data_IF_361738654320
#
_entry.id   IF_361738654320
#
_cell.length_a   1.000
_cell.length_b   1.000
_cell.length_c   1.000
_cell.angle_alpha   90.00
_cell.angle_beta   90.00
_cell.angle_gamma   90.00
#
_symmetry.space_group_name_H-M   'P 1'
#
loop_
_entity.id
_entity.type
_entity.pdbx_description
1 polymer ?
#
# COMPACT_ATOMS: atom_id res chain seq x y z
N UNK A 1 -17.18 -29.83 7.53
CA UNK A 1 -17.05 -28.99 6.05
C UNK A 1 -16.12 -28.41 5.89
N UNK A 2 -15.03 -28.34 5.08
CA UNK A 2 -14.23 -27.32 4.77
C UNK A 2 -14.77 -26.11 4.22
N UNK A 3 -14.29 -25.18 5.05
CA UNK A 3 -14.64 -23.78 4.22
C UNK A 3 -12.87 -23.72 3.18
N UNK A 4 -13.26 -22.30 2.09
CA UNK A 4 -12.36 -21.87 1.69
C UNK A 4 -12.54 -20.64 1.69
N UNK A 5 -10.97 -20.15 2.11
CA UNK A 5 -11.15 -18.63 2.44
C UNK A 5 -9.20 -18.36 1.57
N UNK A 6 -9.98 -17.23 0.20
CA UNK A 6 -9.17 -16.86 -0.51
C UNK A 6 -9.11 -15.06 0.36
N UNK A 7 -7.46 -14.84 0.61
CA UNK A 7 -6.87 -14.16 1.28
C UNK A 7 -6.29 -12.99 -0.08
N UNK A 8 -6.27 -12.22 -0.04
CA UNK A 8 -5.79 -11.26 -1.53
C UNK A 8 -5.29 -9.74 -0.45
N UNK A 9 -3.90 -9.88 -1.00
CA UNK A 9 -3.45 -8.19 -0.70
C UNK A 9 -3.87 -7.51 -1.45
N UNK A 10 -4.26 -5.95 -1.09
CA UNK A 10 -4.57 -5.17 -1.97
C UNK A 10 -3.20 -4.52 -3.05
N UNK A 11 -4.06 -4.23 -3.90
CA UNK A 11 -3.77 -3.67 -5.30
C UNK A 11 -2.47 -2.33 -4.71
N UNK A 12 -1.60 -2.28 -5.64
CA UNK A 12 -0.61 -0.89 -5.55
C UNK A 12 -1.94 0.65 -5.14
N UNK A 13 -1.25 1.10 -4.20
CA UNK A 13 -1.68 2.04 -3.60
C UNK A 13 -0.67 2.98 -3.65
N UNK A 14 -0.79 4.18 -2.81
CA UNK A 14 0.25 5.56 -2.70
C UNK A 14 1.07 5.47 -2.38
N UNK A 15 1.37 4.75 -0.83
CA UNK A 15 2.44 4.42 -0.46
C UNK A 15 3.38 3.46 -0.91
N UNK A 16 2.74 2.14 -1.83
CA UNK A 16 3.98 2.23 -2.16
C UNK A 16 4.65 2.90 -3.34
N UNK A 17 3.50 3.45 -4.37
CA UNK A 17 4.12 4.59 -4.84
C UNK A 17 4.97 5.28 -4.19
N UNK A 18 4.68 5.59 -3.73
CA UNK A 18 5.27 6.86 -2.81
C UNK A 18 6.41 6.51 -2.35
N UNK A 19 6.55 5.32 -1.97
CA UNK A 19 7.50 4.54 -0.67
C UNK A 19 7.65 5.67 1.20
N UNK A 20 6.16 5.59 1.25
CA UNK A 20 5.77 5.63 2.96
C UNK A 20 5.33 4.72 3.40
N UNK A 21 5.40 4.66 4.40
CA UNK A 21 5.10 3.84 5.62
C UNK A 21 2.91 4.12 5.56
N UNK A 22 2.46 3.31 5.32
CA UNK A 22 1.21 3.13 5.57
C UNK A 22 1.02 2.96 6.43
N UNK A 23 0.31 1.81 7.19
CA UNK A 23 -0.35 1.16 8.24
C UNK A 23 -1.30 1.46 8.65
N UNK A 24 -2.22 2.11 9.35
CA UNK A 24 -3.43 2.39 8.85
C UNK A 24 -4.08 3.64 8.27
N UNK A 25 -2.92 5.19 8.17
CA UNK A 25 -3.24 5.79 6.97
C UNK A 25 -4.26 5.44 5.82
N UNK A 26 -4.71 6.50 5.62
CA UNK A 26 -6.03 5.52 3.81
C UNK A 26 -5.13 6.25 2.74
N UNK A 27 -5.30 5.51 1.83
CA UNK A 27 -5.00 5.84 0.32
C UNK A 27 -5.37 5.93 -0.64
N UNK A 28 -5.29 6.24 -1.57
CA UNK A 28 -6.03 5.21 -2.69
C UNK A 28 -5.08 4.44 -3.61
N UNK A 29 -6.00 3.74 -4.59
CA UNK A 29 -5.12 2.37 -5.74
C UNK A 29 -4.69 3.46 -6.66
N UNK A 30 -3.05 3.10 -6.75
CA UNK A 30 -2.52 3.96 -8.05
C UNK A 30 -3.22 2.98 -9.65
N UNK A 31 -3.09 4.20 -10.49
CA UNK A 31 -3.67 3.77 -12.11
C UNK A 31 -3.26 2.13 -11.96
N UNK A 32 -1.54 2.14 -11.75
CA UNK A 32 -0.69 0.29 -11.89
C UNK A 32 -2.03 -0.61 -11.10
N UNK A 33 -2.24 0.15 -9.68
CA UNK A 33 -2.78 -0.68 -8.85
C UNK A 33 -4.50 -1.35 -9.38
N UNK A 34 -4.71 -0.38 -10.07
CA UNK A 34 -6.02 -0.29 -11.12
C UNK A 34 -5.80 -1.52 -12.23
N UNK A 35 -4.86 -1.36 -13.05
CA UNK A 35 -4.38 -2.46 -13.83
C UNK A 35 -4.32 -4.03 -13.10
N UNK A 36 -3.66 -4.16 -12.19
CA UNK A 36 -3.63 -5.21 -11.05
C UNK A 36 -4.74 -6.18 -10.74
N UNK A 37 -6.21 -5.12 -10.54
CA UNK A 37 -7.38 -5.51 -10.19
C UNK A 37 -7.53 -6.58 -11.35
N UNK A 38 -7.86 -5.84 -12.60
CA UNK A 38 -8.25 -6.30 -13.93
C UNK A 38 -7.99 -8.02 -14.01
N UNK A 39 -6.16 -8.28 -13.58
CA UNK A 39 -5.62 -9.16 -13.77
C UNK A 39 -6.44 -10.56 -12.67
N UNK A 40 -6.05 -9.54 -11.25
CA UNK A 40 -7.10 -10.35 -10.33
C UNK A 40 -8.38 -11.13 -10.93
N UNK A 41 -9.13 -9.64 -11.13
CA UNK A 41 -10.51 -10.38 -11.67
C UNK A 41 -10.39 -11.14 -12.94
N UNK A 42 -9.85 -11.52 -13.61
CA UNK A 42 -9.23 -12.81 -14.38
C UNK A 42 -9.18 -13.59 -13.89
N UNK A 43 -8.65 -13.91 -12.81
CA UNK A 43 -8.08 -14.97 -12.33
C UNK A 43 -8.76 -15.50 -11.45
N UNK A 44 -10.47 -15.07 -10.89
CA UNK A 44 -11.35 -15.50 -9.81
C UNK A 44 -12.37 -15.28 -10.93
N UNK A 45 -12.70 -15.06 -12.46
CA UNK A 45 -13.89 -15.06 -13.27
C UNK A 45 -14.10 -17.10 -12.83
N UNK A 46 -13.59 -17.42 -13.02
CA UNK A 46 -13.82 -19.38 -12.57
C UNK A 46 -14.24 -20.06 -11.35
N UNK A 47 -14.31 -18.67 -10.39
CA UNK A 47 -14.17 -19.01 -8.90
C UNK A 47 -15.32 -18.89 -8.68
N UNK A 48 -16.52 -19.63 -7.71
CA UNK A 48 -17.55 -19.39 -7.18
C UNK A 48 -17.16 -18.48 -6.10
N UNK A 49 -17.36 -17.33 -5.49
CA UNK A 49 -17.55 -17.47 -4.31
C UNK A 49 -19.14 -17.17 -3.82
N UNK A 50 -18.91 -17.50 -2.46
CA UNK A 50 -20.55 -17.34 -1.58
C UNK A 50 -20.10 -15.68 -1.20
N UNK A 51 -19.25 -15.39 -0.22
CA UNK A 51 -18.85 -13.99 0.44
C UNK A 51 -17.81 -13.33 0.12
N UNK A 52 -17.62 -11.91 -0.01
CA UNK A 52 -16.62 -10.79 -0.26
C UNK A 52 -16.59 -10.05 1.18
N UNK A 53 -15.42 -10.50 1.72
CA UNK A 53 -14.85 -9.91 2.86
C UNK A 53 -13.69 -8.48 2.69
N UNK A 54 -13.09 -7.83 3.42
CA UNK A 54 -12.02 -7.06 3.36
C UNK A 54 -11.79 -5.69 4.15
N UNK A 55 -10.73 -5.74 4.62
CA UNK A 55 -10.11 -4.44 5.19
C UNK A 55 -11.04 -3.21 5.21
N UNK A 56 -11.27 -2.52 5.88
CA UNK A 56 -12.59 -1.32 5.71
C UNK A 56 -11.24 0.12 4.68
N UNK A 57 -10.46 0.18 5.00
CA UNK A 57 -9.42 1.01 4.28
C UNK A 57 -9.66 1.06 2.86
N UNK A 58 -9.62 2.22 2.19
CA UNK A 58 -10.05 2.29 0.84
C UNK A 58 -9.42 1.50 0.08
N UNK A 59 -8.11 1.55 -0.21
CA UNK A 59 -7.12 1.02 -0.60
C UNK A 59 -7.61 -1.50 -1.03
N UNK A 60 -7.80 -1.36 0.73
CA UNK A 60 -7.90 -2.48 0.37
C UNK A 60 -9.56 -3.33 -0.27
N UNK A 61 -10.48 -2.11 0.58
CA UNK A 61 -12.07 -2.76 -0.27
C UNK A 61 -11.62 -1.66 -1.80
N UNK A 62 -11.28 -1.13 -2.10
CA UNK A 62 -11.08 -0.52 -4.04
C UNK A 62 -10.44 -1.94 -4.57
N UNK A 63 -9.76 -2.83 -4.07
CA UNK A 63 -9.29 -4.70 -4.22
C UNK A 63 -10.42 -5.18 -4.09
N UNK A 64 -11.18 -5.50 -3.21
CA UNK A 64 -12.34 -6.07 -2.81
C UNK A 64 -12.97 -5.97 -3.99
N UNK A 65 -13.10 -4.80 -4.78
CA UNK A 65 -14.48 -4.76 -5.44
C UNK A 65 -14.06 -5.59 -6.71
N UNK A 66 -13.06 -5.63 -7.65
CA UNK A 66 -12.70 -6.99 -8.56
C UNK A 66 -13.35 -8.32 -8.15
N UNK A 67 -13.79 -8.76 -6.89
CA UNK A 67 -14.23 -9.69 -6.51
C UNK A 67 -15.71 -9.81 -6.54
N UNK A 68 -15.98 -8.28 -5.33
CA UNK A 68 -17.94 -8.78 -5.77
C UNK A 68 -18.36 -7.72 -6.82
N UNK A 69 -18.13 -7.11 -7.25
CA UNK A 69 -18.90 -5.96 -8.35
C UNK A 69 -19.20 -6.94 -9.37
N UNK A 70 -18.43 -8.01 -10.09
CA UNK A 70 -18.90 -8.62 -11.14
C UNK A 70 -19.88 -10.41 -10.64
N UNK A 71 -19.56 -10.19 -9.40
CA UNK A 71 -20.73 -11.28 -8.96
C UNK A 71 -21.90 -10.80 -8.04
N UNK A 72 -22.67 -9.46 -8.37
CA UNK A 72 -23.03 -8.70 -7.35
C UNK A 72 -23.29 -9.06 -5.72
N UNK A 73 -21.87 -9.57 -5.43
CA UNK A 73 -22.65 -10.36 -3.93
C UNK A 73 -21.84 -8.39 -2.94
N UNK A 74 -22.43 -8.12 -1.57
CA UNK A 74 -22.54 -7.21 -0.96
C UNK A 74 -20.83 -7.47 -0.13
N UNK A 75 -20.14 -6.47 -0.07
CA UNK A 75 -19.03 -6.04 0.58
C UNK A 75 -19.28 -6.10 2.30
N UNK A 76 -18.22 -6.92 2.69
CA UNK A 76 -18.72 -6.91 4.20
C UNK A 76 -17.16 -6.34 4.85
N UNK A 77 -17.17 -5.36 5.24
CA UNK A 77 -15.93 -4.53 5.92
C UNK A 77 -15.39 -5.24 6.94
N UNK A 78 -14.28 -5.79 7.78
CA UNK A 78 -13.78 -6.46 8.59
C UNK A 78 -12.45 -5.73 8.87
N UNK A 79 -12.99 -4.58 10.36
CA UNK A 79 -11.25 -4.14 10.82
C UNK A 79 -10.45 -4.68 10.91
N UNK A 80 -10.82 -5.70 11.96
CA UNK A 80 -9.46 -6.91 11.79
C UNK A 80 -8.95 -7.27 10.93
N UNK A 81 -8.95 -7.16 9.82
CA UNK A 81 -7.91 -7.64 8.68
C UNK A 81 -7.20 -6.22 8.25
N UNK A 82 -7.13 -5.21 9.05
CA UNK A 82 -6.22 -3.86 8.63
C UNK A 82 -5.36 -3.97 8.66
N UNK A 83 -4.66 -3.54 8.04
CA UNK A 83 -2.93 -3.43 8.26
C UNK A 83 -2.23 -3.36 9.73
N UNK A 84 -1.33 -3.65 9.68
CA UNK A 84 -0.21 -3.16 11.21
C UNK A 84 -0.24 -2.23 11.48
N UNK A 85 -0.79 -0.89 12.86
CA UNK A 85 -0.73 0.15 13.13
C UNK A 85 0.53 0.41 13.07
N UNK A 86 1.60 1.37 12.82
CA UNK A 86 2.69 2.05 12.66
C UNK A 86 3.03 2.83 13.60
N UNK A 87 1.64 3.20 14.02
CA UNK A 87 1.57 4.34 15.25
C UNK A 87 2.07 6.09 14.57
N UNK A 88 3.72 6.18 15.51
CA UNK A 88 4.36 7.53 14.57
C UNK A 88 5.30 7.32 13.27
N UNK A 89 5.41 6.31 12.99
CA UNK A 89 5.66 6.07 11.69
C UNK A 89 4.74 6.23 10.44
N UNK A 90 3.84 6.67 10.74
CA UNK A 90 2.40 6.69 9.50
C UNK A 90 2.61 7.68 8.63
N UNK A 91 2.63 7.94 7.67
CA UNK A 91 2.82 8.75 6.86
C UNK A 91 4.53 9.41 6.06
N UNK A 92 5.33 8.24 6.71
CA UNK A 92 6.54 8.95 6.64
C UNK A 92 7.45 7.74 5.43
N UNK A 93 8.39 8.71 4.95
CA UNK A 93 9.20 7.90 3.72
C UNK A 93 9.92 6.99 4.91
N UNK A 94 9.86 5.86 4.10
CA UNK A 94 10.28 4.70 4.85
C UNK A 94 12.24 4.98 4.89
N UNK A 95 12.50 5.67 3.67
CA UNK A 95 14.09 6.43 4.07
C UNK A 95 14.21 6.90 5.24
N UNK A 96 13.45 8.07 5.16
CA UNK A 96 13.33 8.77 6.74
C UNK A 96 13.33 8.20 8.11
N UNK A 97 12.38 6.75 8.06
CA UNK A 97 12.13 6.04 9.27
C UNK A 97 13.32 5.57 9.39
N UNK A 98 13.86 4.52 8.47
CA UNK A 98 15.60 4.01 8.53
C UNK A 98 16.58 5.18 8.89
N UNK A 99 16.86 6.21 8.80
CA UNK A 99 17.96 7.32 8.61
C UNK A 99 17.40 7.94 10.19
N UNK A 100 16.49 8.15 11.21
CA UNK A 100 16.03 8.52 12.07
C UNK A 100 16.16 7.99 12.98
N UNK A 101 15.53 6.64 12.62
CA UNK A 101 15.38 5.08 13.85
C UNK A 101 16.03 3.71 12.99
N UNK A 102 17.03 3.40 12.77
CA UNK A 102 17.76 2.80 12.11
C UNK A 102 17.44 1.33 12.81
N UNK A 103 17.82 0.91 14.48
CA UNK A 103 17.48 0.06 15.33
C UNK A 103 16.11 -0.51 15.36
N UNK A 104 14.83 0.36 15.15
CA UNK A 104 13.40 0.35 15.24
C UNK A 104 13.14 -0.01 13.76
N UNK A 105 13.56 0.45 12.52
CA UNK A 105 13.44 0.03 11.17
C UNK A 105 14.10 -1.46 10.70
N UNK A 106 15.51 -2.01 11.45
CA UNK A 106 15.85 -3.59 11.75
C UNK A 106 15.23 -4.13 12.45
N UNK A 107 14.48 -3.72 13.68
CA UNK A 107 13.63 -4.42 14.46
C UNK A 107 12.19 -5.06 13.91
N UNK A 108 11.84 -3.79 13.09
CA UNK A 108 10.25 -4.24 12.07
C UNK A 108 10.46 -5.13 11.02
N UNK A 109 11.51 -5.55 10.44
CA UNK A 109 11.90 -6.25 9.03
C UNK A 109 12.53 -7.29 9.42
N UNK A 110 13.13 -7.61 10.89
CA UNK A 110 14.06 -8.77 11.33
C UNK A 110 13.76 -9.70 12.56
N UNK A 111 13.48 -8.41 13.77
CA UNK A 111 13.11 -8.83 14.89
C UNK A 111 11.44 -8.03 15.37
N UNK A 112 10.43 -8.42 14.71
CA UNK A 112 9.25 -8.02 15.19
C UNK A 112 8.86 -7.85 16.73
N UNK A 113 9.33 -9.22 17.22
CA UNK A 113 9.25 -9.14 18.79
C UNK A 113 10.00 -8.22 19.56
N UNK A 114 10.81 -7.51 19.23
CA UNK A 114 11.43 -5.94 20.04
C UNK A 114 11.02 -4.95 19.29
N UNK A 115 10.17 -5.63 18.29
CA UNK A 115 10.07 -3.81 17.57
C UNK A 115 8.61 -3.11 18.73
N UNK A 116 9.26 -1.48 18.56
CA UNK A 116 8.15 -0.83 19.63
C UNK A 116 8.33 0.92 18.92
N UNK A 117 6.91 0.96 18.73
CA UNK A 117 6.97 2.22 18.12
C UNK A 117 5.67 2.84 18.71
N UNK A 118 5.72 4.20 19.60
CA UNK A 118 4.45 4.88 19.93
C UNK A 118 3.35 5.03 19.09
N UNK A 119 2.40 4.49 19.72
CA UNK A 119 1.17 4.42 19.30
C UNK A 119 1.21 2.94 18.23
N UNK A 120 2.08 1.68 18.15
CA UNK A 120 1.78 1.31 17.14
C UNK A 120 1.35 -0.28 17.87
N UNK A 121 1.07 -1.36 16.53
CA UNK A 121 -0.05 -2.39 17.49
C UNK A 121 1.14 -3.23 17.19
N UNK A 122 1.15 -4.08 18.39
CA UNK A 122 2.45 -5.45 18.59
C UNK A 122 1.96 -6.81 17.69
N UNK A 123 2.96 -7.18 16.84
CA UNK A 123 2.76 -8.39 15.77
C UNK A 123 1.57 -9.09 16.26
N UNK A 124 1.63 -9.63 17.47
CA UNK A 124 1.04 -10.65 18.19
C UNK A 124 -0.11 -10.04 18.08
N UNK A 125 -1.04 -8.77 18.56
CA UNK A 125 -2.26 -8.36 18.70
C UNK A 125 -2.89 -8.30 17.12
N UNK A 126 -1.53 -8.28 15.82
CA UNK A 126 -1.77 -8.33 14.58
C UNK A 126 -2.19 -9.67 14.53
N UNK A 127 -1.57 -10.98 14.80
CA UNK A 127 -2.09 -12.14 14.42
C UNK A 127 -3.15 -12.63 15.34
N UNK A 128 -3.67 -12.00 16.43
CA UNK A 128 -4.60 -12.66 17.37
C UNK A 128 -5.77 -12.32 16.85
N UNK A 129 -6.04 -10.68 15.95
CA UNK A 129 -7.38 -10.40 15.51
C UNK A 129 -7.42 -10.64 13.81
N UNK A 130 -6.40 -11.32 13.29
CA UNK A 130 -6.62 -11.95 12.11
C UNK A 130 -6.99 -13.36 11.88
N UNK A 131 -6.60 -13.83 12.65
CA UNK A 131 -7.20 -15.27 13.27
C UNK A 131 -8.49 -15.42 13.54
N UNK A 132 -8.74 -14.23 14.53
CA UNK A 132 -10.26 -14.71 14.90
C UNK A 132 -11.31 -14.14 13.44
N UNK A 133 -10.69 -13.00 12.57
CA UNK A 133 -11.40 -13.12 11.34
C UNK A 133 -11.50 -13.98 10.59
N UNK A 134 -10.50 -14.99 10.38
CA UNK A 134 -10.57 -16.37 10.00
C UNK A 134 -11.70 -17.20 9.79
N UNK A 135 -11.61 -17.29 11.32
CA UNK A 135 -12.78 -18.14 12.25
C UNK A 135 -13.86 -17.51 12.10
N UNK A 136 -14.31 -16.20 12.32
CA UNK A 136 -15.15 -15.64 11.54
C UNK A 136 -16.19 -16.11 10.82
N UNK A 137 -15.43 -15.56 9.30
CA UNK A 137 -15.57 -15.75 8.37
C UNK A 137 -15.98 -17.12 8.14
N UNK A 138 -15.30 -18.36 8.53
CA UNK A 138 -15.71 -19.85 8.50
C UNK A 138 -17.17 -20.04 9.29
N UNK A 139 -16.97 -19.66 10.43
CA UNK A 139 -18.39 -19.71 11.03
C UNK A 139 -19.33 -19.48 10.49
N UNK A 140 -19.65 -18.31 9.62
CA UNK A 140 -20.48 -17.79 8.55
C UNK A 140 -20.80 -18.56 7.42
N UNK A 141 -19.75 -18.92 6.62
CA UNK A 141 -19.84 -19.62 5.75
C UNK A 141 -19.40 -21.31 5.76
N UNK A 142 -20.15 -22.59 6.36
CA UNK A 142 -19.85 -23.34 6.42
C UNK A 142 -19.40 -24.61 5.36
N UNK A 143 -18.42 -24.51 4.93
CA UNK A 143 -18.49 -25.55 3.77
C UNK A 143 -18.81 -24.77 2.50
N UNK A 144 -18.38 -23.21 2.53
CA UNK A 144 -18.83 -22.27 1.48
C UNK A 144 -17.01 -21.88 1.19
N UNK A 145 -17.13 -20.93 -0.10
CA UNK A 145 -15.92 -20.06 -0.28
C UNK A 145 -15.77 -18.95 -0.97
N UNK A 146 -15.13 -18.18 0.28
CA UNK A 146 -15.07 -16.99 0.33
C UNK A 146 -13.88 -16.33 0.25
N UNK A 147 -13.61 -14.90 -0.13
CA UNK A 147 -12.68 -13.83 -0.31
C UNK A 147 -12.56 -13.05 0.43
N UNK A 148 -11.42 -12.33 0.79
CA UNK A 148 -11.05 -11.27 1.74
C UNK A 148 -9.66 -10.66 1.55
N UNK A 149 -9.79 -9.50 1.10
CA UNK A 149 -8.83 -8.35 0.93
C UNK A 149 -8.45 -7.77 1.69
N UNK A 150 -7.08 -7.53 2.28
CA UNK A 150 -5.88 -7.25 3.48
C UNK A 150 -5.00 -6.54 2.82
N UNK A 151 -3.65 -6.51 3.83
CA UNK A 151 -2.59 -6.25 3.70
C UNK A 151 -1.26 -7.19 3.77
N UNK A 152 -0.16 -6.31 3.48
CA UNK A 152 1.03 -6.80 3.29
C UNK A 152 1.59 -7.59 4.30
N UNK A 153 1.97 -6.34 5.55
CA UNK A 153 2.48 -7.09 7.06
C UNK A 153 1.11 -7.83 7.90
N UNK A 154 -0.38 -7.55 7.39
CA UNK A 154 -0.76 -8.11 8.49
C UNK A 154 -1.23 -9.48 7.58
N UNK A 155 -1.17 -9.71 6.22
CA UNK A 155 -1.32 -11.51 5.65
C UNK A 155 -0.11 -12.11 5.58
N UNK A 156 1.06 -11.37 6.16
CA UNK A 156 2.39 -12.20 6.04
C UNK A 156 2.54 -12.58 7.81
N UNK A 157 1.97 -12.04 8.80
CA UNK A 157 1.65 -11.90 10.50
C UNK A 157 0.76 -13.26 10.44
N UNK A 158 -0.21 -13.15 9.48
CA UNK A 158 -1.49 -14.15 9.76
C UNK A 158 -0.90 -15.38 9.07
N UNK A 159 -0.27 -15.52 7.94
CA UNK A 159 0.07 -16.79 7.73
C UNK A 159 1.06 -17.29 8.41
N UNK A 160 2.48 -16.90 8.50
CA UNK A 160 3.08 -17.22 9.66
C UNK A 160 2.50 -17.91 10.80
N UNK A 161 2.28 -16.97 11.70
CA UNK A 161 1.36 -17.54 12.27
C UNK A 161 0.50 -18.83 12.49
N UNK A 162 -0.56 -19.29 11.51
CA UNK A 162 -0.92 -20.35 10.92
C UNK A 162 0.20 -21.29 10.46
N UNK A 163 1.29 -21.02 9.91
CA UNK A 163 2.73 -22.47 10.35
C UNK A 163 3.35 -22.82 11.31
N UNK A 164 2.95 -21.70 12.20
CA UNK A 164 3.55 -22.08 13.52
C UNK A 164 4.86 -21.55 13.59
N UNK A 165 5.41 -20.35 12.71
CA UNK A 165 6.67 -19.47 12.78
C UNK A 165 6.69 -18.89 14.13
N UNK A 166 7.73 -18.57 14.33
CA UNK A 166 7.85 -17.40 15.30
C UNK A 166 7.78 -15.94 15.04
N UNK A 167 7.83 -15.11 15.42
CA UNK A 167 7.94 -13.46 15.26
C UNK A 167 8.87 -13.27 14.76
N UNK A 168 10.09 -13.66 14.73
CA UNK A 168 11.69 -13.62 14.34
C UNK A 168 11.43 -14.63 12.70
N UNK A 169 11.25 -15.79 12.73
CA UNK A 169 10.58 -16.62 11.24
C UNK A 169 9.62 -15.40 10.16
N UNK A 170 8.49 -14.73 10.77
CA UNK A 170 7.87 -13.97 10.14
C UNK A 170 8.67 -12.79 9.96
N UNK A 171 9.42 -12.29 10.30
CA UNK A 171 10.12 -10.87 10.28
C UNK A 171 11.58 -11.34 9.05
N UNK A 172 11.65 -12.44 9.11
CA UNK A 172 12.65 -13.26 7.85
C UNK A 172 11.84 -13.85 6.63
N UNK A 173 11.15 -13.80 6.85
CA UNK A 173 9.89 -14.45 5.61
C UNK A 173 9.88 -13.32 4.73
N UNK A 174 9.71 -13.58 3.45
CA UNK A 174 9.86 -12.72 2.16
C UNK A 174 8.73 -11.86 1.88
N UNK A 175 8.35 -10.55 1.26
CA UNK A 175 7.14 -9.76 1.35
C UNK A 175 6.47 -10.62 0.11
N UNK A 176 5.04 -10.59 -0.42
CA UNK A 176 3.93 -10.88 -1.25
C UNK A 176 4.06 -9.57 -2.40
N UNK A 177 3.67 -10.25 -3.15
CA UNK A 177 3.21 -8.55 -4.19
C UNK A 177 1.98 -8.61 -4.25
N UNK A 178 1.98 -7.27 -4.82
CA UNK A 178 0.40 -6.46 -4.13
C UNK A 178 -0.44 -7.60 -5.33
N UNK A 179 -1.82 -7.80 -4.90
CA UNK A 179 -2.76 -8.46 -5.45
C UNK A 179 -2.16 -9.98 -5.18
N UNK A 180 -1.20 -10.55 -4.66
CA UNK A 180 -1.45 -11.86 -4.30
C UNK A 180 -2.03 -12.40 -3.77
N UNK A 181 -2.34 -13.65 -4.21
CA UNK A 181 -3.48 -14.63 -3.92
C UNK A 181 -2.92 -15.87 -2.70
N UNK A 182 -3.62 -15.77 -1.30
CA UNK A 182 -3.40 -17.14 -0.45
C UNK A 182 -4.97 -17.52 -0.18
N UNK A 183 -4.54 -19.44 0.02
CA UNK A 183 -5.65 -20.42 0.37
C UNK A 183 -5.71 -20.55 1.80
N UNK A 184 -6.55 -20.57 2.19
CA UNK A 184 -6.93 -21.28 3.66
C UNK A 184 -8.07 -22.13 3.62
N UNK A 185 -7.93 -23.51 4.21
CA UNK A 185 -8.96 -24.56 3.93
C UNK A 185 -8.96 -24.48 5.85
N UNK A 186 -10.48 -23.72 6.41
CA UNK A 186 -10.88 -24.49 7.11
C UNK A 186 -11.91 -25.07 7.61
N UNK A 187 -11.24 -26.61 9.01
CA UNK A 187 -12.34 -27.47 9.31
C UNK A 187 -12.05 -28.05 10.72
N UNK A 188 -13.46 -27.11 11.54
CA UNK A 188 -13.80 -27.18 12.51
C UNK A 188 -12.76 -26.00 13.10
N UNK A 189 -12.05 -26.61 14.00
CA UNK A 189 -10.82 -25.40 14.86
C UNK A 189 -9.42 -25.59 14.01
N UNK A 190 -9.38 -26.08 12.67
CA UNK A 190 -8.02 -26.45 12.04
C UNK A 190 -8.21 -25.66 11.37
N UNK A 191 -7.21 -25.09 10.73
CA UNK A 191 -7.25 -24.09 9.91
C UNK A 191 -5.56 -24.35 8.98
N UNK A 192 -5.61 -24.61 7.57
CA UNK A 192 -4.27 -24.99 6.95
C UNK A 192 -4.69 -23.76 5.63
N UNK A 193 -2.87 -23.55 5.51
CA UNK A 193 -2.38 -22.57 4.59
C UNK A 193 -2.24 -24.21 3.38
N UNK A 194 -2.88 -23.65 1.73
CA UNK A 194 -3.17 -24.44 0.88
C UNK A 194 -2.00 -23.75 -0.08
N UNK A 195 -1.70 -22.99 -0.28
CA UNK A 195 -0.89 -22.02 -1.02
C UNK A 195 -0.72 -20.64 -0.25
N UNK A 196 0.38 -19.86 -0.47
CA UNK A 196 0.47 -18.54 -0.32
C UNK A 196 1.25 -17.79 -1.01
N UNK A 197 1.01 -16.31 -1.35
CA UNK A 197 1.36 -15.37 -1.61
C UNK A 197 1.56 -15.31 -3.69
N UNK A 198 0.90 -16.91 -4.01
CA UNK A 198 0.93 -16.71 -5.59
C UNK A 198 0.37 -15.06 -6.25
N UNK A 199 1.59 -14.92 -6.83
CA UNK A 199 0.99 -13.49 -8.28
C UNK A 199 1.08 -14.03 -9.44
N UNK A 200 1.32 -15.21 -9.98
CA UNK A 200 1.17 -15.27 -11.08
C UNK A 200 0.05 -15.10 -12.03
N UNK A 201 -0.89 -14.87 -11.81
CA UNK A 201 -1.89 -13.75 -12.90
C UNK A 201 -1.33 -12.29 -13.01
N UNK A 202 -0.38 -11.90 -12.24
CA UNK A 202 0.31 -10.41 -12.47
C UNK A 202 1.36 -10.15 -13.43
N UNK A 203 1.39 -9.70 -14.90
CA UNK A 203 2.16 -9.58 -15.65
C UNK A 203 3.36 -9.33 -14.83
N UNK A 204 4.77 -9.51 -15.48
CA UNK A 204 5.90 -8.20 -15.17
C UNK A 204 5.58 -7.24 -15.16
N UNK A 205 5.33 -6.39 -16.06
CA UNK A 205 5.10 -5.24 -16.27
C UNK A 205 4.48 -4.39 -15.12
N UNK A 206 3.21 -4.91 -14.71
CA UNK A 206 2.06 -4.90 -13.58
C UNK A 206 2.74 -4.83 -12.03
N UNK A 207 3.60 -6.18 -11.79
CA UNK A 207 4.54 -6.02 -10.52
C UNK A 207 5.33 -5.13 -9.99
N UNK A 208 4.83 -4.70 -8.65
CA UNK A 208 4.70 -3.78 -7.82
C UNK A 208 6.46 -3.99 -7.58
N UNK A 209 7.02 -4.98 -7.23
CA UNK A 209 8.07 -5.13 -6.36
C UNK A 209 8.96 -5.86 -8.33
N UNK A 210 8.70 -6.06 -8.52
CA UNK A 210 10.16 -6.15 -10.31
C UNK A 210 10.38 -5.13 -9.99
N UNK A 211 10.13 -3.91 -10.17
CA UNK A 211 10.35 -2.55 -9.97
C UNK A 211 11.11 -1.76 -9.26
N UNK A 212 10.75 -2.40 -7.88
CA UNK A 212 11.37 -1.93 -6.85
C UNK A 212 12.68 -2.71 -6.14
N UNK A 213 13.52 -2.43 -6.21
CA UNK A 213 14.77 -3.62 -5.80
C UNK A 213 15.19 -3.48 -4.23
N UNK A 214 14.60 -2.33 -3.25
CA UNK A 214 14.68 -2.58 -2.30
C UNK A 214 14.84 -3.80 -1.25
N UNK A 215 13.10 -4.66 -1.59
CA UNK A 215 13.22 -5.69 -0.89
C UNK A 215 14.05 -7.10 -0.89
N UNK A 216 14.89 -6.78 -2.36
CA UNK A 216 15.81 -8.11 -2.62
C UNK A 216 17.19 -7.77 -1.73
N UNK A 217 17.95 -6.64 -1.13
CA UNK A 217 18.81 -6.30 -1.65
C UNK A 217 18.94 -6.46 0.36
N UNK A 218 18.05 -5.95 1.34
CA UNK A 218 18.13 -5.26 2.54
C UNK A 218 17.90 -3.81 2.24
N UNK A 219 18.08 -3.26 1.10
CA UNK A 219 19.00 -1.73 0.90
C UNK A 219 17.26 -0.69 0.52
N UNK A 220 17.41 -0.15 1.22
CA UNK A 220 15.93 1.44 0.92
C UNK A 220 17.12 2.47 0.79
N UNK A 221 18.45 2.30 0.19
CA UNK A 221 19.51 3.10 0.38
C UNK A 221 19.05 4.05 -0.95
N UNK A 222 18.58 3.81 -1.52
CA UNK A 222 17.21 4.09 -3.01
C UNK A 222 16.36 5.45 -2.63
N UNK A 223 15.76 5.61 -1.68
CA UNK A 223 14.81 6.52 -1.03
C UNK A 223 15.24 7.55 -0.42
N UNK A 224 14.52 8.64 -1.16
CA UNK A 224 14.08 9.74 -0.48
C UNK A 224 14.21 9.82 1.10
N UNK A 225 14.64 11.23 2.00
CA UNK A 225 14.22 11.35 2.90
C UNK A 225 14.22 12.34 3.16
N UNK A 226 13.34 13.34 3.62
CA UNK A 226 13.17 15.17 3.56
C UNK A 226 13.24 16.05 4.23
N UNK A 227 13.35 17.20 4.04
CA UNK A 227 14.07 18.09 5.44
C UNK A 227 13.25 19.42 4.74
N UNK A 228 11.68 19.98 5.98
CA UNK A 228 11.16 21.02 5.43
C UNK A 228 11.94 21.99 5.61
N UNK A 229 11.66 22.89 4.58
CA UNK A 229 11.64 24.82 5.07
C UNK A 229 10.79 25.46 4.65
N UNK A 230 10.47 26.58 5.63
CA UNK A 230 9.42 27.35 5.99
C UNK A 230 9.37 28.15 4.69
N UNK A 231 8.13 28.36 4.00
CA UNK A 231 8.11 29.31 2.67
C UNK A 231 7.04 30.41 2.97
N UNK A 232 7.30 31.37 2.47
CA UNK A 232 5.85 32.33 2.59
C UNK A 232 4.93 31.48 1.87
N UNK A 233 3.74 31.30 2.62
CA UNK A 233 2.79 30.42 1.95
C UNK A 233 3.08 29.54 1.15
N UNK A 234 3.75 28.78 1.85
CA UNK A 234 3.85 27.15 1.35
C UNK A 234 4.74 26.47 2.03
N UNK A 235 5.81 25.83 1.41
CA UNK A 235 6.55 24.41 2.28
C UNK A 235 7.24 24.20 0.68
N UNK A 236 8.61 24.46 1.14
CA UNK A 236 9.73 23.31 0.31
C UNK A 236 10.07 22.56 1.46
N UNK A 237 10.15 21.24 0.58
CA UNK A 237 11.45 20.52 1.40
C UNK A 237 12.21 19.71 0.33
N UNK A 238 13.79 19.53 0.73
CA UNK A 238 14.66 19.29 0.19
C UNK A 238 14.41 17.77 0.38
N UNK A 239 15.06 17.07 -0.72
CA UNK A 239 15.32 15.62 -1.10
C UNK A 239 16.43 15.16 -0.99
N UNK A 240 16.48 14.41 -0.02
CA UNK A 240 18.05 13.96 0.26
C UNK A 240 18.03 12.33 0.47
N UNK A 241 19.45 12.01 -0.39
CA UNK A 241 18.91 10.45 -0.79
C UNK A 241 20.90 10.89 -0.41
N UNK A 242 20.69 9.29 1.31
CA UNK A 242 21.99 9.45 2.36
C UNK A 242 21.38 10.63 2.51
N UNK A 243 23.00 11.46 2.52
CA UNK A 243 23.29 12.85 3.39
C UNK A 243 23.25 13.66 2.28
N UNK A 244 23.11 13.44 0.75
CA UNK A 244 23.58 14.45 -0.21
C UNK A 244 22.16 14.98 -0.48
N UNK A 245 22.03 16.45 -0.46
CA UNK A 245 20.52 17.14 -1.13
C UNK A 245 20.76 17.02 -2.34
N UNK A 246 19.73 15.96 -3.13
CA UNK A 246 19.60 15.62 -4.56
C UNK A 246 18.70 15.62 -5.28
N UNK A 247 17.09 16.93 -5.23
CA UNK A 247 16.15 17.45 -5.55
C UNK A 247 15.62 18.17 -4.69
N UNK A 248 14.53 18.70 -4.64
CA UNK A 248 13.42 19.42 -3.86
C UNK A 248 11.94 19.72 -4.81
N UNK A 249 10.95 19.50 -4.08
CA UNK A 249 9.80 20.11 -4.34
C UNK A 249 9.28 21.15 -3.59
N UNK A 250 8.58 21.83 -4.18
CA UNK A 250 7.76 23.55 -3.43
C UNK A 250 6.46 23.21 -3.46
N UNK A 251 5.78 23.77 -3.14
CA UNK A 251 4.01 23.85 -3.63
C UNK A 251 3.81 24.57 -2.34
N UNK A 252 2.19 25.59 -2.44
CA UNK A 252 2.21 26.44 -2.04
C UNK A 252 0.23 26.11 -2.08
N UNK A 253 -0.51 26.58 -1.20
CA UNK A 253 -1.81 26.64 -0.87
C UNK A 253 -2.24 27.73 -2.43
N UNK A 254 -2.98 27.50 -3.52
CA UNK A 254 -4.01 28.25 -4.33
C UNK A 254 -5.17 28.15 -4.15
N UNK A 255 -6.07 28.95 -3.53
CA UNK A 255 -7.50 28.42 -3.09
C UNK A 255 -7.64 27.44 -2.32
N UNK A 256 -8.58 26.48 -3.05
CA UNK A 256 -8.77 25.07 -2.53
C UNK A 256 -8.45 23.65 -3.07
N UNK A 257 -6.98 24.03 -3.66
CA UNK A 257 -6.11 23.12 -4.30
C UNK A 257 -4.83 23.60 -3.82
N UNK A 258 -3.52 22.76 -3.79
CA UNK A 258 -2.22 22.68 -3.49
C UNK A 258 -1.71 23.27 -4.73
N UNK A 259 -0.98 23.97 -5.24
CA UNK A 259 -0.14 24.07 -6.32
C UNK A 259 1.44 23.84 -5.83
N UNK A 260 1.96 22.65 -7.30
CA UNK A 260 3.26 22.22 -6.99
C UNK A 260 3.99 23.68 -7.76
N UNK A 261 4.98 24.48 -7.24
CA UNK A 261 5.72 25.43 -8.32
C UNK A 261 6.92 25.04 -8.20
N UNK A 262 7.58 23.95 -7.88
CA UNK A 262 8.86 23.29 -7.91
C UNK A 262 8.73 21.96 -7.88
N UNK A 263 9.44 21.43 -8.62
CA UNK A 263 9.85 19.94 -8.90
C UNK A 263 11.12 18.91 -9.66
N UNK A 264 12.18 19.35 -8.74
CA UNK A 264 13.50 19.05 -9.22
C UNK A 264 14.44 18.06 -8.74
N UNK A 265 14.86 17.13 -9.70
CA UNK A 265 15.62 16.06 -9.53
C UNK A 265 16.80 16.12 -10.11
N UNK A 266 17.92 15.99 -9.95
CA UNK A 266 19.38 16.05 -9.89
C UNK A 266 19.44 14.93 -11.09
N UNK A 267 19.98 15.57 -11.97
CA UNK A 267 20.46 15.13 -13.99
C UNK A 267 20.50 13.49 -13.73
N UNK A 268 21.47 12.68 -12.62
CA UNK A 268 22.04 11.62 -12.47
C UNK A 268 21.18 10.82 -12.16
N UNK A 269 19.91 11.19 -11.31
CA UNK A 269 19.26 10.69 -10.68
C UNK A 269 17.51 10.53 -11.50
N UNK A 270 17.17 10.69 -12.27
CA UNK A 270 16.57 11.35 -13.45
C UNK A 270 16.33 9.71 -14.15
N UNK A 271 15.04 9.18 -14.36
CA UNK A 271 14.71 8.11 -14.61
C UNK A 271 14.88 6.84 -14.18
N UNK A 272 15.02 6.87 -12.63
CA UNK A 272 15.14 5.95 -11.60
C UNK A 272 13.65 5.74 -10.31
N UNK A 273 12.98 6.54 -11.29
CA UNK A 273 11.64 6.63 -10.25
C UNK A 273 11.66 7.00 -8.89
N UNK A 274 12.75 7.97 -8.98
CA UNK A 274 12.50 8.62 -7.38
C UNK A 274 11.76 9.78 -7.17
N UNK A 275 11.13 10.32 -8.79
CA UNK A 275 10.55 11.81 -8.69
C UNK A 275 8.98 11.58 -8.26
N UNK A 276 8.46 10.20 -8.36
CA UNK A 276 7.23 10.10 -7.78
C UNK A 276 7.43 10.26 -6.14
N UNK A 277 8.33 9.99 -5.65
CA UNK A 277 8.30 10.34 -4.00
C UNK A 277 8.08 11.55 -3.10
N UNK A 278 8.40 12.34 -4.64
CA UNK A 278 8.13 14.58 -4.36
C UNK A 278 7.00 14.86 -4.19
N UNK A 279 5.76 13.96 -5.55
CA UNK A 279 4.64 14.06 -5.30
C UNK A 279 4.36 13.48 -4.49
N UNK A 280 4.46 12.14 -3.57
CA UNK A 280 4.12 11.98 -2.84
C UNK A 280 3.78 12.95 -0.83
N UNK A 281 5.07 13.45 -1.30
CA UNK A 281 4.88 14.78 -0.10
C UNK A 281 4.31 15.51 -0.31
N UNK A 282 4.06 16.10 -1.86
CA UNK A 282 2.52 17.30 -1.77
C UNK A 282 1.19 16.83 -1.62
N UNK A 283 0.97 15.26 -1.62
CA UNK A 283 -0.06 15.09 -1.71
C UNK A 283 -0.47 14.72 -0.33
N UNK A 284 0.55 14.32 0.31
CA UNK A 284 0.55 14.36 2.05
C UNK A 284 0.01 15.36 2.46
N UNK A 285 0.76 16.64 2.21
CA UNK A 285 0.86 17.78 2.70
C UNK A 285 -0.76 18.40 2.19
N UNK A 286 -1.08 18.33 1.12
CA UNK A 286 -2.49 18.59 0.61
C UNK A 286 -3.53 18.50 1.36
N UNK A 287 -3.42 16.82 1.76
CA UNK A 287 -4.52 16.10 2.45
C UNK A 287 -4.99 16.34 4.12
N UNK A 288 -3.37 16.65 4.59
CA UNK A 288 -3.53 17.13 5.92
C UNK A 288 -3.60 18.87 5.95
N UNK A 289 -3.99 19.80 5.02
CA UNK A 289 -4.27 20.75 5.13
C UNK A 289 -6.21 20.62 4.68
N UNK A 290 -6.52 19.53 4.45
CA UNK A 290 -8.00 19.53 3.91
C UNK A 290 -8.26 19.71 2.00
N UNK A 291 -6.92 19.97 1.45
CA UNK A 291 -6.80 20.65 0.11
C UNK A 291 -6.96 18.80 -0.82
N UNK A 292 -8.47 19.02 -1.70
CA UNK A 292 -8.35 17.79 -2.57
C UNK A 292 -7.74 17.94 -3.80
N UNK A 293 -7.41 18.68 -4.12
CA UNK A 293 -6.50 18.76 -5.93
C UNK A 293 -5.31 19.09 -5.63
N UNK A 294 -4.48 18.52 -6.24
CA UNK A 294 -2.99 18.83 -6.61
C UNK A 294 -3.13 19.46 -7.84
N UNK A 295 -2.66 21.17 -7.85
CA UNK A 295 -1.96 21.22 -9.36
C UNK A 295 -0.51 21.39 -9.54
N UNK A 296 -0.12 21.36 -11.12
CA UNK A 296 1.20 21.60 -11.58
C UNK A 296 1.42 22.40 -12.85
N UNK A 297 1.96 22.88 -12.82
CA UNK A 297 2.33 23.50 -14.47
C UNK A 297 3.36 22.22 -15.14
N UNK A 298 2.81 21.52 -16.21
CA UNK A 298 3.48 20.47 -16.77
C UNK A 298 4.28 21.14 -18.08
N UNK A 299 5.17 21.60 -18.67
CA UNK A 299 5.78 21.24 -19.93
C UNK A 299 5.19 19.60 -21.05
N UNK A 300 4.72 19.78 -22.03
CA UNK A 300 4.04 19.18 -22.95
C UNK A 300 5.01 18.02 -23.12
N UNK A 301 6.25 17.84 -22.87
CA UNK A 301 7.19 16.85 -22.93
C UNK A 301 7.00 15.42 -21.73
N UNK A 302 6.76 16.13 -20.01
CA UNK A 302 6.07 15.95 -19.15
C UNK A 302 5.05 15.41 -18.45
N UNK A 303 4.04 15.25 -19.93
CA UNK A 303 2.45 15.08 -19.34
C UNK A 303 2.39 13.65 -19.32
N UNK A 304 3.16 13.11 -20.74
CA UNK A 304 3.06 11.39 -20.27
C UNK A 304 3.56 10.39 -18.71
N UNK A 305 4.78 11.49 -18.54
CA UNK A 305 5.35 10.96 -17.08
C UNK A 305 4.10 11.61 -15.77
N UNK A 306 3.23 12.51 -15.82
CA UNK A 306 2.39 12.77 -14.95
C UNK A 306 1.02 12.49 -15.06
N UNK A 307 1.07 11.85 -16.47
CA UNK A 307 -0.48 11.07 -16.44
C UNK A 307 0.12 9.30 -16.08
N UNK A 308 0.50 8.80 -16.05
CA UNK A 308 0.79 7.41 -15.13
C UNK A 308 0.41 7.66 -13.77
N UNK A 309 0.43 8.74 -13.42
CA UNK A 309 0.31 8.70 -11.71
C UNK A 309 -1.54 9.24 -11.52
N UNK A 310 -1.61 9.22 -12.76
CA UNK A 310 -3.48 9.75 -12.45
C UNK A 310 -3.74 10.93 -12.73
N UNK A 311 -2.49 12.10 -12.78
CA UNK A 311 -2.66 13.46 -13.27
C UNK A 311 -3.44 13.37 -14.32
N UNK A 312 -4.73 14.68 -14.67
CA UNK A 312 -5.33 14.69 -16.22
C UNK A 312 -4.42 16.46 -16.36
N UNK A 313 -4.84 16.55 -17.83
CA UNK A 313 -4.58 17.79 -18.15
C UNK A 313 -6.16 18.78 -18.08
N UNK A 314 -5.21 19.75 -17.64
CA UNK A 314 -6.31 21.19 -17.14
C UNK A 314 -5.68 22.64 -17.86
N UNK A 315 -6.16 22.41 -19.20
CA UNK A 315 -5.02 23.82 -19.97
C UNK A 315 -3.57 23.50 -20.34
N UNK A 316 -3.17 24.48 -19.69
CA UNK A 316 -1.40 24.71 -19.69
C UNK A 316 -0.58 23.80 -18.00
N UNK A 317 -1.95 23.35 -17.24
CA UNK A 317 -1.61 22.52 -16.05
C UNK A 317 -2.16 20.76 -15.98
N UNK A 318 -1.48 20.40 -14.98
CA UNK A 318 -2.49 19.10 -14.90
C UNK A 318 -3.19 19.11 -13.40
N UNK A 319 -3.85 18.25 -13.41
CA UNK A 319 -4.48 18.18 -12.33
C UNK A 319 -4.45 16.84 -11.21
N UNK A 320 -4.16 16.17 -10.41
CA UNK A 320 -4.84 15.34 -9.64
C UNK A 320 -5.58 15.18 -8.16
N UNK A 321 -6.75 14.42 -8.78
CA UNK A 321 -8.31 14.72 -7.41
C UNK A 321 -7.25 13.27 -6.28
N UNK A 322 -7.22 14.12 -5.06
CA UNK A 322 -6.65 13.12 -4.09
C UNK A 322 -7.50 12.96 -2.97
N UNK A 323 -8.98 13.29 -3.14
CA UNK A 323 -10.12 12.46 -2.25
C UNK A 323 -10.13 10.77 -2.54
N UNK A 324 -10.77 10.30 -1.46
CA UNK A 324 -10.46 8.75 -1.08
C UNK A 324 -11.52 8.35 -1.87
N UNK A 325 -11.26 7.43 -2.91
CA UNK A 325 -12.45 7.48 -3.93
C UNK A 325 -11.98 5.51 -3.81
N UNK A 326 -13.50 4.83 -3.98
CA UNK A 326 -13.77 3.38 -4.48
C UNK A 326 -14.11 3.59 -5.77
N UNK A 327 -13.41 3.41 -6.89
CA UNK A 327 -13.72 3.57 -8.57
C UNK A 327 -13.79 2.04 -8.62
N UNK A 328 -15.39 1.25 -8.46
CA UNK A 328 -15.34 -0.04 -9.14
C UNK A 328 -15.27 -0.14 -10.79
N UNK A 329 -14.33 -1.65 -10.68
CA UNK A 329 -13.88 -1.66 -12.16
C UNK A 329 -15.31 -2.26 -12.90
N UNK A 330 -15.89 -1.42 -13.96
CA UNK A 330 -17.21 -2.50 -14.52
C UNK A 330 -16.67 -3.74 -15.09
#
# INVERSE_FOLDING_TARGET
>A
MTTKIFLVRHAEAEGNLFRMAHGQYDSNLTPRGYRQLHYLRERFAAVRLDAVYGSDLTRAHATASALYVPRQLPFQPLPQLREVRLGDWEERPWAEIKWRDPEMYRWFNQRPDLWRVEGAEAFSTVAERTVAAIRRMAAEHPGGTVAAASHGAALRILLGTLEGLSLREIGESGHSDNTAVSLLEVEGDAIRVVFRDDASHVPPECSTFRRQSWYKDGGGDEDFWFIPLAAENGMVLRAMLEREESGLVAFRREGDAMRVTSYVIDPPLRGRHLGVQLLGQAVKYARRQGLWTLVLACPQELRGYFAQYGFESAGADMTLDLRLTIREIP
#
